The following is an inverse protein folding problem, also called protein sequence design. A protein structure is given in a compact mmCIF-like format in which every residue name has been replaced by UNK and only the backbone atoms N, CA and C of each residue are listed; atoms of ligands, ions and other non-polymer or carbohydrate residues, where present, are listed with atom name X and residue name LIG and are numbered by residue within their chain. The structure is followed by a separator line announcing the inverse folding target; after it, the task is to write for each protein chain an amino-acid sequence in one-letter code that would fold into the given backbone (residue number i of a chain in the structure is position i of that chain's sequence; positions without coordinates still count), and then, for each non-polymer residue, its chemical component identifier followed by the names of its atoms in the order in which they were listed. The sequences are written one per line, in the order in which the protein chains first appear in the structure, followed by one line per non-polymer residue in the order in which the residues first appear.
data_IF_787257738719
#
_entry.id   IF_787257738719
#
_cell.length_a   1.000
_cell.length_b   1.000
_cell.length_c   1.000
_cell.angle_alpha   90.00
_cell.angle_beta   90.00
_cell.angle_gamma   90.00
#
_symmetry.space_group_name_H-M   'P 1'
#
loop_
_entity.id
_entity.type
_entity.pdbx_description
1 polymer ?
#
# COMPACT_ATOMS: atom_id res chain seq x y z
N UNK A 1 -9.91 -2.95 -19.49
CA UNK A 1 -8.67 -2.52 -19.42
C UNK A 1 -7.19 -3.03 -20.31
N UNK A 2 -7.92 -4.54 -20.46
CA UNK A 2 -7.03 -5.19 -21.26
C UNK A 2 -6.53 -4.84 -22.88
N UNK A 3 -7.59 -4.65 -23.56
CA UNK A 3 -7.32 -3.95 -24.71
C UNK A 3 -6.51 -2.53 -24.32
N UNK A 4 -6.66 -1.57 -23.41
CA UNK A 4 -5.47 -0.38 -23.24
C UNK A 4 -3.99 -0.86 -23.24
N UNK A 5 -3.53 -2.24 -22.53
CA UNK A 5 -2.37 -2.75 -22.17
C UNK A 5 -2.11 -3.66 -23.19
N UNK A 6 -3.26 -4.54 -24.22
CA UNK A 6 -2.37 -5.42 -24.93
C UNK A 6 -1.86 -5.26 -26.08
N UNK A 7 -0.46 -6.11 -26.07
CA UNK A 7 0.73 -6.10 -26.76
C UNK A 7 0.66 -7.76 -27.91
N UNK A 8 0.68 -6.90 -29.16
CA UNK A 8 0.64 -8.23 -29.94
C UNK A 8 2.58 -8.57 -29.46
N UNK A 9 2.10 -9.79 -28.95
CA UNK A 9 4.27 -10.31 -29.19
C UNK A 9 4.28 -11.05 -30.26
N UNK A 10 3.45 -11.19 -31.14
CA UNK A 10 4.14 -11.71 -32.36
C UNK A 10 3.44 -13.57 -32.19
N UNK A 11 2.98 -14.37 -33.46
CA UNK A 11 2.89 -15.51 -33.27
C UNK A 11 1.49 -15.90 -32.65
N UNK A 12 0.81 -14.99 -32.59
CA UNK A 12 -0.85 -15.31 -32.45
C UNK A 12 -0.66 -15.23 -30.16
N UNK A 13 0.66 -14.54 -30.05
CA UNK A 13 0.36 -14.45 -27.95
C UNK A 13 0.46 -12.76 -28.43
N UNK A 14 -0.92 -12.74 -27.38
CA UNK A 14 -1.60 -11.37 -26.53
C UNK A 14 -0.93 -11.41 -25.40
N UNK A 15 0.39 -10.20 -25.12
CA UNK A 15 0.12 -9.92 -23.91
C UNK A 15 -0.70 -8.55 -22.92
N UNK A 16 -1.31 -8.45 -22.21
CA UNK A 16 -1.42 -7.35 -21.38
C UNK A 16 -1.29 -7.22 -19.98
N UNK A 17 0.54 -7.03 -20.05
CA UNK A 17 0.89 -6.30 -18.64
C UNK A 17 0.46 -5.08 -18.04
N UNK A 18 0.32 -4.91 -16.67
CA UNK A 18 -0.38 -3.69 -16.53
C UNK A 18 -1.63 -3.73 -15.83
N UNK A 19 -2.51 -4.67 -16.87
CA UNK A 19 -4.12 -4.37 -16.64
C UNK A 19 -4.45 -4.43 -15.29
N UNK A 20 -3.75 -5.47 -14.64
CA UNK A 20 -4.68 -5.24 -13.74
C UNK A 20 -4.35 -4.17 -12.33
N UNK A 21 -3.06 -3.87 -12.40
CA UNK A 21 -3.05 -2.64 -12.16
C UNK A 21 -3.78 -1.18 -12.57
N UNK A 22 -3.48 -1.17 -13.93
CA UNK A 22 -4.81 -0.13 -14.62
C UNK A 22 -5.75 0.04 -13.85
N UNK A 23 -6.34 -1.69 -14.04
CA UNK A 23 -7.89 -2.12 -13.28
C UNK A 23 -8.32 -1.84 -12.13
N UNK A 24 -7.60 -1.58 -11.27
CA UNK A 24 -7.42 -1.16 -10.05
C UNK A 24 -7.41 -0.06 -9.83
N UNK A 25 -7.14 1.13 -10.34
CA UNK A 25 -6.95 2.49 -10.54
C UNK A 25 -8.56 2.81 -11.41
N UNK A 26 -8.88 2.37 -11.98
CA UNK A 26 -10.28 2.52 -13.24
C UNK A 26 -11.01 2.16 -11.97
N UNK A 27 -11.54 0.79 -11.27
CA UNK A 27 -12.25 0.75 -10.49
C UNK A 27 -12.41 1.65 -8.80
N UNK A 28 -11.40 2.22 -8.20
CA UNK A 28 -11.75 3.01 -7.52
C UNK A 28 -12.41 4.29 -8.31
N UNK A 29 -12.00 4.47 -9.92
CA UNK A 29 -12.56 5.75 -10.06
C UNK A 29 -13.96 5.55 -10.56
N UNK A 30 -14.73 4.54 -10.79
CA UNK A 30 -16.04 4.01 -10.80
C UNK A 30 -16.82 4.25 -9.93
N UNK A 31 -16.10 3.32 -8.97
CA UNK A 31 -16.64 2.88 -7.59
C UNK A 31 -16.67 4.45 -6.34
N UNK A 32 -16.23 5.46 -6.67
CA UNK A 32 -15.95 6.32 -6.24
C UNK A 32 -17.06 7.37 -7.00
N UNK A 33 -16.37 7.66 -8.24
CA UNK A 33 -17.55 8.81 -8.86
C UNK A 33 -18.64 8.43 -9.53
N UNK A 34 -18.96 6.83 -10.21
CA UNK A 34 -20.07 7.03 -10.98
C UNK A 34 -20.94 6.10 -10.64
N UNK A 35 -20.37 4.88 -9.79
CA UNK A 35 -21.37 4.42 -8.45
C UNK A 35 -20.50 3.73 -7.33
N UNK A 36 -21.19 5.27 -6.46
CA UNK A 36 -20.67 5.31 -5.47
C UNK A 36 -21.00 3.96 -4.39
N UNK A 37 -19.49 3.43 -4.04
CA UNK A 37 -19.48 2.47 -2.57
C UNK A 37 -18.86 2.79 -1.44
N UNK A 38 -19.50 2.22 -0.51
CA UNK A 38 -18.55 2.38 0.79
C UNK A 38 -17.00 1.63 0.75
N UNK A 39 -16.24 2.93 1.70
CA UNK A 39 -14.91 2.44 1.51
C UNK A 39 -14.38 0.93 1.20
N UNK A 40 -14.60 0.37 2.25
CA UNK A 40 -14.33 -1.11 2.79
C UNK A 40 -14.56 -1.86 1.39
N UNK A 41 -15.58 -1.85 0.72
CA UNK A 41 -16.44 -2.35 -0.60
C UNK A 41 -15.67 -2.26 -1.83
N UNK A 42 -15.19 -0.67 -1.89
CA UNK A 42 -14.28 -0.28 -3.03
C UNK A 42 -13.36 -0.45 -2.97
N UNK A 43 -12.45 -0.73 -1.89
CA UNK A 43 -11.03 -0.86 -1.28
C UNK A 43 -10.81 -2.73 -1.53
N UNK A 44 -12.28 -3.46 -1.36
CA UNK A 44 -12.20 -5.12 -1.23
C UNK A 44 -12.11 -5.17 -3.11
N UNK A 45 -13.09 -4.76 -3.58
CA UNK A 45 -13.33 -5.05 -5.27
C UNK A 45 -11.89 -4.42 -5.88
N UNK A 46 -11.32 -3.34 -5.71
CA UNK A 46 -10.29 -2.69 -5.89
C UNK A 46 -9.15 -4.14 -5.97
N UNK A 47 -8.89 -4.43 -4.86
CA UNK A 47 -8.13 -5.43 -4.33
C UNK A 47 -8.21 -6.64 -5.30
N UNK A 48 -9.44 -6.98 -5.41
CA UNK A 48 -9.74 -8.29 -5.97
C UNK A 48 -9.04 -8.14 -7.50
N UNK A 49 -9.33 -6.83 -8.10
CA UNK A 49 -9.15 -6.60 -9.31
C UNK A 49 -7.71 -6.65 -9.25
N UNK A 50 -6.80 -6.49 -8.57
CA UNK A 50 -5.26 -6.32 -8.18
C UNK A 50 -4.62 -7.56 -8.66
N UNK A 51 -5.40 -8.56 -7.51
CA UNK A 51 -4.82 -10.21 -7.48
C UNK A 51 -5.02 -10.93 -8.05
N UNK A 52 -5.95 -10.38 -8.80
CA UNK A 52 -7.42 -11.63 -9.65
C UNK A 52 -5.99 -12.82 -10.47
N UNK A 53 -5.15 -12.34 -10.60
CA UNK A 53 -4.06 -13.47 -11.50
C UNK A 53 -3.16 -13.91 -10.81
N UNK A 54 -3.59 -13.42 -9.27
CA UNK A 54 -2.16 -14.29 -8.14
C UNK A 54 -2.66 -15.74 -7.88
N UNK A 55 -3.48 -15.97 -7.90
CA UNK A 55 -3.75 -17.48 -7.39
C UNK A 55 -3.22 -18.47 -8.46
N UNK A 56 -3.49 -18.20 -9.52
CA UNK A 56 -3.19 -18.74 -10.81
C UNK A 56 -1.03 -18.75 -11.07
N UNK A 57 -0.93 -18.00 -10.51
CA UNK A 57 0.84 -17.61 -10.87
C UNK A 57 1.66 -17.90 -9.55
N UNK A 58 0.91 -17.48 -8.13
CA UNK A 58 1.72 -17.76 -7.14
C UNK A 58 2.71 -18.70 -6.63
N UNK A 59 2.97 -19.59 -6.63
CA UNK A 59 3.66 -20.82 -7.02
C UNK A 59 4.70 -21.17 -7.70
N UNK A 60 4.90 -19.91 -8.73
CA UNK A 60 5.82 -19.87 -9.59
C UNK A 60 6.20 -18.85 -8.98
N UNK A 61 6.56 -17.96 -8.41
CA UNK A 61 6.61 -16.77 -7.71
C UNK A 61 8.05 -17.17 -6.64
N UNK A 62 9.00 -16.30 -6.46
CA UNK A 62 10.37 -17.08 -5.86
C UNK A 62 9.71 -16.40 -4.65
N UNK A 63 9.09 -15.26 -4.42
CA UNK A 63 8.76 -14.91 -2.87
C UNK A 63 7.29 -14.99 -2.51
N UNK A 64 6.61 -16.29 -3.22
CA UNK A 64 5.09 -16.55 -3.41
C UNK A 64 4.64 -16.09 -1.57
N UNK A 65 5.53 -16.72 -0.35
CA UNK A 65 5.00 -16.76 0.83
C UNK A 65 4.56 -15.34 1.04
N UNK A 66 5.72 -14.40 0.36
CA UNK A 66 5.31 -12.82 0.95
C UNK A 66 4.14 -12.10 -0.03
N UNK A 67 4.40 -12.31 -0.94
CA UNK A 67 2.85 -12.12 -2.06
C UNK A 67 2.00 -12.46 -0.98
N UNK A 68 1.97 -13.73 -0.85
CA UNK A 68 0.48 -14.34 -0.23
C UNK A 68 0.04 -13.59 0.78
N UNK A 69 1.06 -13.37 2.03
CA UNK A 69 0.69 -12.40 3.01
C UNK A 69 0.42 -10.83 2.56
N UNK A 70 1.22 -10.13 1.70
CA UNK A 70 0.87 -8.79 1.08
C UNK A 70 -0.69 -8.97 0.58
N UNK A 71 -1.07 -9.76 -0.24
CA UNK A 71 -2.59 -9.90 -0.39
C UNK A 71 -3.27 -10.20 0.33
N UNK A 72 -3.29 -10.76 1.57
CA UNK A 72 -4.31 -11.20 2.25
C UNK A 72 -4.43 -10.17 3.18
N UNK A 73 -3.62 -9.23 3.33
CA UNK A 73 -3.85 -7.89 4.65
C UNK A 73 -4.43 -7.12 3.78
N UNK A 74 -5.02 -7.49 2.73
CA UNK A 74 -5.45 -6.47 1.49
C UNK A 74 -7.00 -6.73 0.52
N UNK A 75 -7.01 -8.19 0.53
CA UNK A 75 -8.51 -8.52 -0.07
C UNK A 75 -8.40 -10.14 0.77
N UNK A 76 -9.62 -10.19 0.66
CA UNK A 76 -10.07 -11.74 0.93
C UNK A 76 -9.71 -12.23 0.48
N UNK A 77 -9.29 -13.92 0.57
CA UNK A 77 -8.33 -14.65 -0.23
C UNK A 77 -9.23 -15.77 -0.35
N UNK A 78 -10.19 -15.98 0.17
CA UNK A 78 -11.69 -16.71 -0.40
C UNK A 78 -12.17 -16.04 -1.66
N UNK A 79 -12.30 -14.94 -1.53
CA UNK A 79 -13.52 -14.18 -2.85
C UNK A 79 -12.12 -14.34 -4.17
N UNK A 80 -10.91 -14.06 -3.49
CA UNK A 80 -9.75 -13.81 -4.69
C UNK A 80 -9.63 -15.27 -5.10
N UNK A 81 -9.88 -16.61 -4.30
CA UNK A 81 -9.84 -17.79 -4.99
C UNK A 81 -10.79 -17.94 -6.03
N UNK A 82 -12.44 -17.25 -5.62
CA UNK A 82 -13.80 -17.58 -6.73
C UNK A 82 -13.65 -16.75 -7.73
N UNK A 83 -13.01 -15.51 -7.63
CA UNK A 83 -12.84 -14.36 -8.94
C UNK A 83 -11.59 -15.16 -9.72
N UNK A 84 -10.63 -15.69 -8.91
CA UNK A 84 -9.59 -16.50 -10.25
C UNK A 84 -10.05 -17.66 -11.26
N UNK A 85 -10.72 -18.41 -10.03
CA UNK A 85 -11.56 -19.64 -10.77
C UNK A 85 -12.72 -19.23 -11.95
N UNK A 86 -13.31 -18.51 -12.02
CA UNK A 86 -14.37 -17.85 -12.44
C UNK A 86 -13.83 -17.33 -13.77
N UNK A 87 -12.44 -16.62 -13.53
CA UNK A 87 -11.42 -16.17 -14.87
C UNK A 87 -10.66 -17.31 -15.59
N UNK A 88 -10.58 -18.37 -14.99
CA UNK A 88 -10.23 -19.35 -15.56
C UNK A 88 -10.94 -19.99 -16.45
N UNK A 89 -12.31 -20.37 -15.61
CA UNK A 89 -13.33 -21.05 -16.83
C UNK A 89 -14.15 -20.63 -17.21
N UNK A 90 -14.21 -19.17 -17.30
CA UNK A 90 -14.10 -18.19 -18.79
C UNK A 90 -12.90 -18.37 -19.92
N UNK A 91 -12.16 -18.94 -19.64
CA UNK A 91 -10.87 -18.89 -20.71
C UNK A 91 -11.10 -19.96 -21.65
N UNK A 92 -10.92 -19.62 -22.95
CA UNK A 92 -10.70 -20.56 -23.93
C UNK A 92 -9.10 -20.94 -24.32
N UNK A 93 -8.65 -22.10 -23.62
CA UNK A 93 -7.43 -22.56 -23.75
C UNK A 93 -6.90 -23.62 -23.66
N UNK A 94 -6.07 -24.32 -23.77
CA UNK A 94 -5.35 -26.02 -23.59
C UNK A 94 -5.31 -26.46 -22.20
N UNK A 95 -4.44 -25.51 -21.43
CA UNK A 95 -4.05 -25.59 -20.07
C UNK A 95 -4.91 -25.22 -18.98
N UNK A 96 -6.52 -25.41 -18.81
CA UNK A 96 -7.31 -24.89 -18.42
C UNK A 96 -7.60 -26.02 -16.95
N UNK A 97 -7.02 -27.23 -17.22
CA UNK A 97 -7.22 -28.14 -15.47
C UNK A 97 -5.89 -27.59 -14.70
N UNK A 98 -4.97 -27.29 -15.60
CA UNK A 98 -3.41 -27.08 -14.80
C UNK A 98 -3.86 -25.93 -13.91
N UNK A 99 -4.63 -24.74 -14.88
CA UNK A 99 -4.48 -23.65 -14.18
C UNK A 99 -5.86 -23.34 -13.03
N UNK A 100 -6.80 -24.47 -13.19
CA UNK A 100 -7.88 -24.61 -12.00
C UNK A 100 -6.75 -25.61 -11.00
N UNK A 101 -6.11 -26.48 -11.36
CA UNK A 101 -5.33 -27.00 -10.08
C UNK A 101 -4.39 -26.46 -9.52
N UNK A 102 -3.61 -24.89 -9.65
CA UNK A 102 -3.06 -24.06 -9.70
C UNK A 102 -3.80 -22.99 -8.45
N UNK A 103 -5.17 -22.84 -8.81
CA UNK A 103 -6.18 -22.10 -8.16
C UNK A 103 -6.74 -23.21 -7.08
N UNK A 104 -6.79 -23.90 -6.53
CA UNK A 104 -6.94 -24.88 -5.68
C UNK A 104 -5.71 -25.20 -4.85
N UNK A 105 -4.24 -25.36 -5.77
CA UNK A 105 -3.21 -25.09 -5.04
C UNK A 105 -3.34 -23.87 -4.08
N UNK A 106 -3.56 -22.80 -4.39
CA UNK A 106 -3.44 -21.09 -3.57
C UNK A 106 -4.45 -21.56 -2.67
N UNK A 107 -5.82 -22.37 -2.68
CA UNK A 107 -6.61 -22.06 -1.45
C UNK A 107 -5.94 -22.70 -0.27
N UNK A 108 -5.38 -24.30 -0.58
CA UNK A 108 -4.31 -24.76 0.18
C UNK A 108 -3.34 -24.35 1.15
N UNK A 109 -2.76 -23.51 0.11
CA UNK A 109 -1.76 -22.89 0.73
C UNK A 109 -1.78 -21.15 1.71
N UNK A 110 -2.97 -20.59 1.34
CA UNK A 110 -3.70 -19.87 2.15
C UNK A 110 -3.98 -20.52 3.03
N UNK A 111 -4.10 -22.08 3.97
CA UNK A 111 -5.07 -22.70 4.89
C UNK A 111 -3.38 -23.08 5.49
N UNK A 112 -2.34 -23.66 4.75
CA UNK A 112 -1.15 -24.14 5.37
C UNK A 112 -0.84 -22.77 6.16
N UNK A 113 -0.99 -21.19 4.96
CA UNK A 113 -0.05 -20.22 5.97
C UNK A 113 -1.08 -19.26 6.67
N UNK A 114 -2.02 -20.33 7.32
CA UNK A 114 -3.09 -19.33 8.10
C UNK A 114 -3.51 -18.08 7.88
N UNK A 115 -3.93 -17.70 6.47
CA UNK A 115 -4.58 -16.60 5.85
C UNK A 115 -5.74 -16.77 5.15
N UNK A 116 -6.28 -17.78 5.26
CA UNK A 116 -7.71 -18.20 4.15
C UNK A 116 -9.18 -17.73 4.87
N UNK A 117 -9.78 -16.46 4.31
CA UNK A 117 -10.40 -15.27 4.38
C UNK A 117 -9.92 -14.69 5.47
N UNK A 118 -8.81 -14.56 5.62
CA UNK A 118 -8.61 -13.36 6.85
C UNK A 118 -7.08 -12.93 6.59
N UNK A 119 -6.75 -11.87 6.85
CA UNK A 119 -5.38 -11.55 6.83
C UNK A 119 -4.66 -12.17 7.96
N UNK A 120 -3.38 -12.36 7.44
CA UNK A 120 -2.24 -13.12 8.04
C UNK A 120 -1.97 -12.09 9.16
N UNK A 121 -1.66 -12.31 10.12
CA UNK A 121 -1.98 -12.11 11.80
C UNK A 121 0.03 -12.17 11.74
N UNK A 122 0.33 -10.60 12.47
CA UNK A 122 1.74 -10.61 13.44
C UNK A 122 1.75 -10.20 14.51
N UNK A 123 2.70 -10.82 14.91
CA UNK A 123 3.25 -10.18 16.67
C UNK A 123 2.45 -9.03 16.81
N UNK A 124 3.28 -8.25 16.30
CA UNK A 124 3.23 -6.39 15.97
C UNK A 124 3.21 -5.70 15.00
N UNK A 125 2.60 -4.22 14.58
CA UNK A 125 2.40 -3.78 13.26
C UNK A 125 4.45 -3.45 13.09
N UNK A 126 5.14 -3.48 14.10
CA UNK A 126 6.44 -3.21 13.53
C UNK A 126 6.87 -4.76 13.29
N UNK A 127 7.01 -6.18 14.20
CA UNK A 127 7.03 -6.89 13.08
C UNK A 127 6.60 -7.52 11.31
N UNK A 128 5.26 -6.59 11.32
CA UNK A 128 4.69 -6.91 10.32
C UNK A 128 5.77 -5.79 9.12
N UNK A 129 5.79 -4.73 9.80
CA UNK A 129 6.66 -3.79 9.05
C UNK A 129 8.41 -4.12 8.60
N UNK A 130 8.73 -4.92 9.26
CA UNK A 130 9.86 -5.59 9.58
C UNK A 130 9.88 -6.52 8.18
N UNK A 131 8.98 -7.73 8.31
CA UNK A 131 8.94 -8.39 7.50
C UNK A 131 9.14 -8.17 5.93
N UNK A 132 8.20 -7.03 5.68
CA UNK A 132 7.68 -6.97 4.44
C UNK A 132 8.97 -5.64 3.97
N UNK A 133 10.03 -5.16 4.87
CA UNK A 133 11.24 -4.31 4.73
C UNK A 133 12.49 -4.81 4.43
N UNK A 134 12.95 -5.46 5.46
CA UNK A 134 13.86 -6.61 6.02
C UNK A 134 14.16 -7.84 4.40
N UNK A 135 15.34 -8.15 4.04
CA UNK A 135 15.54 -9.11 3.54
C UNK A 135 15.70 -10.35 4.86
N UNK A 136 15.75 -11.61 4.37
CA UNK A 136 15.45 -12.84 5.07
C UNK A 136 14.63 -13.07 6.24
N UNK A 137 13.68 -12.05 6.10
CA UNK A 137 13.26 -12.31 7.12
C UNK A 137 12.03 -12.84 7.83
N UNK A 138 11.60 -13.33 8.84
CA UNK A 138 11.03 -15.05 8.78
C UNK A 138 9.54 -14.44 9.67
N UNK A 139 8.65 -14.97 9.23
CA UNK A 139 7.19 -14.53 10.03
C UNK A 139 6.61 -14.49 11.28
N UNK A 140 8.02 -15.09 12.20
CA UNK A 140 7.75 -15.36 13.44
C UNK A 140 8.43 -14.57 14.22
N UNK A 141 9.49 -14.01 13.87
CA UNK A 141 10.80 -12.93 13.93
C UNK A 141 10.14 -11.82 14.28
N UNK A 142 10.38 -11.48 15.74
CA UNK A 142 9.51 -10.42 16.63
C UNK A 142 11.22 -9.61 16.95
N UNK A 143 11.29 -8.73 15.71
CA UNK A 143 12.22 -7.60 16.01
C UNK A 143 12.10 -6.81 17.84
N UNK A 144 13.30 -6.95 18.33
CA UNK A 144 13.65 -5.78 19.25
C UNK A 144 12.99 -4.40 19.34
N UNK A 145 11.95 -4.04 20.27
CA UNK A 145 11.35 -2.59 19.70
C UNK A 145 11.98 -1.74 20.91
N UNK A 146 13.04 -0.54 20.47
CA UNK A 146 13.42 0.47 21.01
C UNK A 146 13.43 1.60 20.53
N UNK A 147 11.99 2.00 20.67
CA UNK A 147 11.49 3.18 19.90
C UNK A 147 11.60 3.98 20.84
N UNK A 148 12.45 5.56 20.74
CA UNK A 148 12.41 6.40 21.88
C UNK A 148 11.81 7.86 21.82
N UNK A 149 11.22 7.78 20.98
CA UNK A 149 9.49 8.59 20.53
C UNK A 149 8.50 8.65 19.42
N UNK A 150 7.52 8.90 19.39
CA UNK A 150 6.66 8.70 18.35
C UNK A 150 6.38 9.65 17.68
N UNK A 151 6.40 9.29 16.20
CA UNK A 151 6.40 10.59 15.34
C UNK A 151 5.18 10.69 14.40
N UNK A 152 3.99 11.10 14.98
CA UNK A 152 2.74 11.46 14.30
C UNK A 152 2.82 12.00 12.81
N UNK A 153 2.48 11.63 11.87
CA UNK A 153 2.69 11.90 10.34
C UNK A 153 1.40 12.26 9.97
N UNK A 154 1.06 13.80 9.47
CA UNK A 154 -0.18 13.76 8.89
C UNK A 154 -0.18 13.63 7.68
N UNK A 155 -1.22 13.10 6.94
CA UNK A 155 -1.25 13.22 5.01
C UNK A 155 -2.43 13.51 4.54
N UNK A 156 -2.52 14.21 3.52
CA UNK A 156 -3.80 15.38 3.13
C UNK A 156 -3.34 16.31 2.36
N UNK A 157 -4.23 16.72 1.29
CA UNK A 157 -4.32 17.57 0.76
C UNK A 157 -4.16 18.81 1.31
N UNK A 158 -3.85 20.50 1.22
CA UNK A 158 -4.63 21.59 1.64
C UNK A 158 -5.52 21.56 1.41
N UNK A 159 -6.18 22.39 2.94
CA UNK A 159 -7.20 22.84 3.13
C UNK A 159 -7.84 21.38 3.81
N UNK A 160 -7.54 20.60 3.79
CA UNK A 160 -8.45 18.88 4.85
C UNK A 160 -8.06 18.72 5.84
N UNK A 161 -8.40 19.85 6.70
CA UNK A 161 -8.38 20.05 8.26
C UNK A 161 -7.40 19.40 9.16
N UNK A 162 -6.31 19.13 8.55
CA UNK A 162 -5.10 18.57 9.15
C UNK A 162 -4.43 19.46 10.58
N UNK A 163 -4.59 20.61 10.27
CA UNK A 163 -4.60 21.73 11.53
C UNK A 163 -5.19 21.57 12.62
N UNK A 164 -6.66 21.45 12.09
CA UNK A 164 -7.88 21.57 12.76
C UNK A 164 -7.91 19.75 13.80
N UNK A 165 -7.47 19.10 13.36
CA UNK A 165 -7.15 17.89 13.51
C UNK A 165 -6.08 18.11 14.56
N UNK A 166 -4.97 18.32 14.38
CA UNK A 166 -3.78 18.42 15.70
C UNK A 166 -4.64 19.27 16.98
N UNK A 167 -5.45 20.22 16.52
CA UNK A 167 -6.03 21.00 17.53
C UNK A 167 -7.27 20.47 18.61
N UNK A 168 -8.18 19.41 17.47
CA UNK A 168 -9.13 18.68 18.24
C UNK A 168 -8.95 17.46 18.95
N UNK A 169 -7.73 17.24 18.41
CA UNK A 169 -7.31 16.00 18.73
C UNK A 169 -6.03 16.47 20.38
N UNK A 170 -6.17 17.36 20.49
CA UNK A 170 -5.10 18.25 22.07
C UNK A 170 -3.94 17.15 21.78
N UNK A 171 -3.68 17.23 20.67
CA UNK A 171 -2.26 16.85 20.75
C UNK A 171 -1.13 18.09 20.83
N UNK A 172 -0.32 17.52 22.74
CA UNK A 172 0.29 18.47 22.65
C UNK A 172 1.49 18.35 22.72
N UNK A 173 2.07 18.48 22.02
CA UNK A 173 3.57 17.87 21.50
C UNK A 173 4.19 19.00 20.31
N UNK A 174 5.25 19.32 19.77
CA UNK A 174 5.56 20.03 18.84
C UNK A 174 5.30 19.41 17.42
N UNK A 175 5.00 20.61 16.67
CA UNK A 175 4.98 20.25 15.14
C UNK A 175 5.54 20.67 14.28
N UNK A 176 6.29 19.93 13.28
CA UNK A 176 7.12 20.27 12.49
C UNK A 176 5.87 20.65 11.14
N UNK A 177 5.62 22.13 10.77
CA UNK A 177 4.73 22.41 9.85
C UNK A 177 5.71 23.36 8.64
N UNK A 178 5.48 22.84 7.07
CA UNK A 178 6.01 23.17 6.29
C UNK A 178 5.49 24.43 6.17
N UNK A 179 4.22 24.98 6.42
CA UNK A 179 3.40 26.03 6.43
C UNK A 179 3.85 27.32 7.36
N UNK A 180 4.29 26.61 8.16
CA UNK A 180 4.77 27.39 9.34
C UNK A 180 5.96 28.27 9.24
N UNK A 181 7.14 26.98 8.68
CA UNK A 181 8.31 27.61 8.55
C UNK A 181 7.98 28.72 7.03
N UNK A 182 7.55 28.60 5.94
CA UNK A 182 7.31 29.46 5.05
C UNK A 182 6.79 30.73 5.46
N UNK A 183 5.62 30.48 6.70
CA UNK A 183 5.12 31.90 6.81
C UNK A 183 6.24 32.41 7.50
N UNK A 184 7.13 31.93 8.56
CA UNK A 184 8.10 32.29 9.76
C UNK A 184 9.30 32.92 8.57
N UNK A 185 9.69 32.70 7.47
CA UNK A 185 11.06 33.28 7.13
C UNK A 185 10.39 33.82 5.71
N UNK A 186 9.05 34.06 5.54
CA UNK A 186 8.43 34.95 4.57
C UNK A 186 8.69 34.25 2.91
N UNK A 187 8.74 33.15 2.94
CA UNK A 187 9.14 32.30 1.27
C UNK A 187 8.22 31.97 0.60
N UNK A 188 7.55 32.00 -0.61
CA UNK A 188 6.34 31.68 -1.68
C UNK A 188 6.75 30.65 -1.64
N UNK A 189 5.14 29.77 -1.66
CA UNK A 189 5.40 28.09 -1.95
C UNK A 189 5.06 28.24 -3.27
N UNK A 190 5.00 29.03 -4.39
CA UNK A 190 5.65 29.00 -5.45
C UNK A 190 7.14 28.83 -5.87
N UNK A 191 8.00 29.51 -5.31
CA UNK A 191 9.25 29.23 -5.43
C UNK A 191 9.91 27.96 -5.45
N UNK A 192 9.93 27.62 -6.54
CA UNK A 192 10.98 25.59 -6.40
C UNK A 192 11.75 25.74 -5.44
N UNK A 193 12.63 26.59 -5.63
CA UNK A 193 14.42 26.72 -4.76
C UNK A 193 13.94 27.16 -3.56
N UNK A 194 13.07 27.71 -2.82
CA UNK A 194 12.88 28.14 -1.32
C UNK A 194 11.88 26.52 -0.56
N UNK A 195 10.77 25.81 -1.98
CA UNK A 195 10.34 24.52 -1.50
C UNK A 195 11.96 23.78 -1.15
N UNK A 196 12.70 23.45 -1.63
CA UNK A 196 14.11 22.59 -0.86
C UNK A 196 14.51 23.09 0.07
N UNK A 197 14.49 24.47 0.25
CA UNK A 197 15.16 24.81 1.54
C UNK A 197 13.96 24.39 2.62
N UNK A 198 12.56 24.72 2.35
CA UNK A 198 11.57 24.49 3.25
C UNK A 198 11.98 23.32 4.03
N UNK A 199 11.83 22.13 2.84
CA UNK A 199 11.42 20.29 3.35
C UNK A 199 13.20 20.20 4.47
N UNK A 200 13.91 21.13 3.88
CA UNK A 200 15.71 20.49 4.80
C UNK A 200 15.56 21.42 6.25
N UNK A 201 15.10 22.43 6.27
CA UNK A 201 14.64 23.05 7.45
C UNK A 201 13.58 22.44 8.62
N UNK A 202 13.00 22.06 7.78
CA UNK A 202 12.00 20.86 8.25
C UNK A 202 12.16 19.68 8.81
N UNK A 203 13.54 18.92 8.25
CA UNK A 203 13.90 18.05 8.02
C UNK A 203 14.49 17.95 9.44
N UNK A 204 15.75 19.54 9.31
CA UNK A 204 16.68 19.60 10.91
C UNK A 204 15.79 19.20 11.80
N UNK A 205 14.24 20.44 11.91
CA UNK A 205 13.74 20.48 13.00
C UNK A 205 13.01 18.95 13.74
N UNK A 206 12.60 18.15 12.59
CA UNK A 206 12.54 16.77 13.35
C UNK A 206 13.39 16.05 13.80
N UNK A 207 14.95 16.22 13.11
CA UNK A 207 15.87 15.28 13.41
C UNK A 207 16.13 16.14 15.37
N UNK A 208 16.00 17.31 15.37
CA UNK A 208 16.55 17.82 16.82
C UNK A 208 15.39 17.21 17.45
N UNK A 209 14.23 16.70 17.51
CA UNK A 209 13.18 16.27 18.25
C UNK A 209 13.70 14.70 18.38
N UNK A 210 14.14 14.01 17.07
CA UNK A 210 14.68 12.73 17.36
C UNK A 210 15.82 12.58 17.90
N UNK A 211 17.04 13.10 18.06
CA UNK A 211 17.83 13.14 18.87
C UNK A 211 17.65 13.52 20.28
N UNK A 212 16.51 14.06 20.75
CA UNK A 212 15.60 14.10 21.93
C UNK A 212 15.43 13.33 22.96
N UNK A 213 14.53 12.51 21.79
CA UNK A 213 13.79 11.20 21.73
C UNK A 213 12.48 11.97 22.62
N UNK A 214 11.84 13.26 21.50
CA UNK A 214 10.82 14.02 21.90
C UNK A 214 10.19 13.40 20.89
N UNK A 215 8.57 13.31 21.45
CA UNK A 215 7.50 12.83 20.72
C UNK A 215 7.21 14.23 19.45
N UNK A 216 7.07 14.09 18.33
CA UNK A 216 6.42 15.25 17.45
C UNK A 216 5.40 14.79 16.13
N UNK A 217 4.63 15.53 15.54
CA UNK A 217 4.11 15.96 14.82
C UNK A 217 4.67 16.52 13.65
N UNK A 218 4.27 15.54 12.39
CA UNK A 218 5.09 15.64 11.15
C UNK A 218 4.15 16.28 10.35
N UNK A 219 3.38 17.74 10.18
CA UNK A 219 2.51 18.58 9.07
C UNK A 219 2.73 18.82 7.92
N UNK A 220 3.03 18.29 7.53
CA UNK A 220 2.84 17.95 5.51
C UNK A 220 1.73 17.58 4.58
N UNK A 221 1.37 17.52 3.18
CA UNK A 221 0.84 17.35 2.49
C UNK A 221 1.19 15.63 2.34
N UNK A 222 2.41 14.88 1.82
CA UNK A 222 2.67 14.02 2.09
C UNK A 222 2.05 12.70 1.52
N UNK A 223 0.97 12.68 0.33
CA UNK A 223 0.17 12.24 0.06
C UNK A 223 0.46 11.09 -0.86
N UNK A 224 2.31 11.31 -1.61
CA UNK A 224 2.53 10.39 -2.50
C UNK A 224 3.63 9.05 -1.47
N UNK A 225 3.33 8.03 -2.02
CA UNK A 225 4.35 6.70 -1.27
C UNK A 225 5.31 7.08 -1.19
N UNK A 226 6.05 7.51 -2.26
CA UNK A 226 7.60 7.87 -2.10
C UNK A 226 7.47 8.85 -1.22
N UNK A 227 7.21 10.25 -1.16
CA UNK A 227 6.98 10.99 -0.10
C UNK A 227 7.07 9.98 1.25
N UNK A 228 6.15 9.60 1.83
CA UNK A 228 5.94 9.14 2.81
C UNK A 228 7.34 8.26 3.28
N UNK A 229 7.78 6.98 1.96
CA UNK A 229 8.81 6.51 2.46
C UNK A 229 10.65 7.27 2.59
N UNK A 230 10.60 8.24 1.74
CA UNK A 230 11.59 9.17 2.36
C UNK A 230 11.77 9.78 3.69
N UNK A 231 10.73 9.89 4.42
CA UNK A 231 10.43 10.28 5.73
C UNK A 231 10.53 9.03 6.86
N UNK A 232 10.18 8.30 6.32
CA UNK A 232 10.28 6.58 7.33
C UNK A 232 11.47 5.96 7.27
N UNK A 233 12.45 5.93 6.09
CA UNK A 233 13.49 5.33 5.55
C UNK A 233 14.48 6.77 6.04
#
# INVERSE_FOLDING_TARGET
EKRSTSVDEGEGRVSAKGHARKGEYTTRTILYRDCPAPFHIREQIASLVRYHGLPVWLMEKSDSVKKLYDSSLRVDTSLLKMLAEADVRGRICEDKNGLLEAVELFEIFCREQDCWSKPREFATDYARFHYFHAEGSYIDYIPHEQFKCEVTMLSGLPGMGKDYYIQSAGMDMPVVSLDAIRRKYKLSPTDKSANGRVVQMAKEEARTYLRKGQDFVWNATNITRQMRAQLID
#
